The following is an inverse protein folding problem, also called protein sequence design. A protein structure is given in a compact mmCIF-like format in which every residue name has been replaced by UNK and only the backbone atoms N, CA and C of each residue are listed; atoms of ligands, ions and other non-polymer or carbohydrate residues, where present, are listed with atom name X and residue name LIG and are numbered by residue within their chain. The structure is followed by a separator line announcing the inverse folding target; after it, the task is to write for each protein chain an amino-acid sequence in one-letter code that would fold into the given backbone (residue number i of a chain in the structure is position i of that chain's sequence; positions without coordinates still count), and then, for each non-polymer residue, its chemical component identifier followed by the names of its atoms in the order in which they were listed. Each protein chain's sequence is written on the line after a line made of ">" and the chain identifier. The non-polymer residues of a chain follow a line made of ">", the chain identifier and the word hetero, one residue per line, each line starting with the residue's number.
data_IF_957342282341
#
_entry.id   IF_957342282341
#
_cell.length_a   1.000
_cell.length_b   1.000
_cell.length_c   1.000
_cell.angle_alpha   90.00
_cell.angle_beta   90.00
_cell.angle_gamma   90.00
#
_symmetry.space_group_name_H-M   'P 1'
#
loop_
_entity.id
_entity.type
_entity.pdbx_description
1 polymer ?
#
# COMPACT_ATOMS: atom_id res chain seq x y z
N UNK A 1 -6.90 10.19 -22.87
CA UNK A 1 -5.80 9.39 -22.60
C UNK A 1 -5.99 9.11 -20.94
N UNK A 2 -5.50 7.42 -20.63
CA UNK A 2 -5.69 7.52 -18.92
C UNK A 2 -3.70 8.14 -19.26
N UNK A 3 -3.73 8.69 -18.62
CA UNK A 3 -2.00 9.05 -17.86
C UNK A 3 -1.07 8.04 -16.87
N UNK A 4 0.45 7.64 -17.39
CA UNK A 4 0.44 6.08 -17.00
C UNK A 4 1.27 7.05 -15.59
N UNK A 5 1.39 5.73 -14.63
CA UNK A 5 1.88 6.15 -13.39
C UNK A 5 2.85 7.00 -12.88
N UNK A 6 3.90 6.66 -14.42
CA UNK A 6 4.95 7.37 -14.24
C UNK A 6 5.58 8.95 -14.65
N UNK A 7 4.25 9.74 -15.68
CA UNK A 7 3.86 10.63 -15.94
C UNK A 7 3.27 11.47 -14.56
N UNK A 8 2.54 10.57 -13.66
CA UNK A 8 1.96 10.99 -12.53
C UNK A 8 2.62 11.29 -11.40
N UNK A 9 3.67 10.50 -11.38
CA UNK A 9 5.15 10.61 -10.42
C UNK A 9 5.90 11.84 -11.06
N UNK A 10 5.75 11.97 -12.23
CA UNK A 10 6.69 13.37 -12.52
C UNK A 10 5.88 14.23 -11.97
N UNK A 11 4.39 14.49 -12.44
CA UNK A 11 4.00 15.77 -12.33
C UNK A 11 4.18 15.58 -10.50
N UNK A 12 3.68 14.69 -9.53
CA UNK A 12 3.84 14.70 -8.17
C UNK A 12 5.05 15.19 -7.66
N UNK A 13 6.09 14.94 -8.60
CA UNK A 13 7.90 15.43 -8.48
C UNK A 13 7.83 16.90 -8.52
N UNK A 14 7.37 17.51 -9.59
CA UNK A 14 7.49 19.03 -10.42
C UNK A 14 6.20 19.78 -9.06
N UNK A 15 5.72 18.84 -8.11
CA UNK A 15 5.02 19.88 -7.05
C UNK A 15 5.73 19.81 -6.03
N UNK A 16 6.91 19.19 -5.85
CA UNK A 16 7.98 19.08 -4.77
C UNK A 16 7.74 17.79 -4.19
N UNK A 17 6.49 17.09 -4.14
CA UNK A 17 6.69 15.86 -3.53
C UNK A 17 7.99 14.95 -4.36
N UNK A 18 8.86 14.35 -2.53
CA UNK A 18 10.12 13.71 -2.58
C UNK A 18 9.35 12.02 -2.81
N UNK A 19 8.47 12.02 -2.29
CA UNK A 19 7.70 10.37 -2.24
C UNK A 19 6.73 10.84 -1.59
N UNK A 20 5.76 9.45 -1.99
CA UNK A 20 4.34 9.05 -2.21
C UNK A 20 3.75 7.34 -2.74
N UNK A 21 2.37 7.13 -2.47
CA UNK A 21 1.90 6.22 -2.24
C UNK A 21 0.92 6.41 -3.24
N UNK A 22 0.36 5.94 -4.33
CA UNK A 22 -0.75 6.19 -5.58
C UNK A 22 -1.53 4.91 -5.27
N UNK A 23 -2.84 4.77 -4.89
CA UNK A 23 -3.98 3.57 -4.62
C UNK A 23 -4.89 3.62 -5.79
N UNK A 24 -5.04 2.75 -5.96
CA UNK A 24 -5.57 2.23 -7.46
C UNK A 24 -6.83 1.22 -7.46
N UNK A 25 -7.99 0.87 -6.24
CA UNK A 25 -8.36 0.21 -5.59
C UNK A 25 -7.83 -1.34 -5.62
N UNK A 26 -8.19 -2.10 -6.72
CA UNK A 26 -7.94 -3.33 -6.99
C UNK A 26 -6.26 -3.72 -7.75
N UNK A 27 -6.06 -2.20 -8.50
CA UNK A 27 -5.09 -2.88 -9.50
C UNK A 27 -4.00 -2.15 -8.47
N UNK A 28 -2.43 -2.49 -8.89
CA UNK A 28 -1.52 -2.54 -8.17
C UNK A 28 -1.25 -1.04 -6.94
N UNK A 29 -0.68 -1.56 -6.26
CA UNK A 29 -0.38 0.24 -5.74
C UNK A 29 1.31 0.66 -5.86
N UNK A 30 1.45 2.01 -6.37
CA UNK A 30 2.31 2.74 -6.91
C UNK A 30 2.66 3.16 -5.85
N UNK A 31 4.39 3.24 -5.87
CA UNK A 31 5.18 4.46 -4.65
C UNK A 31 6.18 4.51 -5.51
N UNK A 32 6.63 5.23 -5.06
CA UNK A 32 7.80 6.63 -5.57
C UNK A 32 8.44 7.25 -4.18
N UNK A 33 9.71 7.38 -4.63
CA UNK A 33 10.77 8.07 -3.36
C UNK A 33 11.79 8.24 -4.56
N UNK A 34 13.58 8.91 -4.06
CA UNK A 34 14.57 9.18 -4.18
C UNK A 34 15.23 8.12 -5.09
N UNK A 35 14.73 6.46 -4.72
CA UNK A 35 15.74 5.33 -5.30
C UNK A 35 15.19 5.03 -6.64
N UNK A 36 13.32 5.50 -6.72
CA UNK A 36 12.65 4.87 -8.17
C UNK A 36 11.49 5.22 -7.96
N UNK A 37 10.34 4.15 -8.87
CA UNK A 37 8.99 4.31 -8.89
C UNK A 37 9.06 2.78 -9.09
N UNK A 38 7.87 2.08 -7.78
CA UNK A 38 8.01 0.83 -7.84
C UNK A 38 6.59 0.57 -7.80
N UNK A 39 6.03 -0.79 -7.81
CA UNK A 39 4.86 -1.13 -7.74
C UNK A 39 4.56 -2.54 -6.43
N UNK A 40 3.38 -3.25 -5.99
CA UNK A 40 2.80 -3.52 -5.17
C UNK A 40 1.84 -4.24 -5.57
N UNK A 41 1.82 -5.31 -6.25
CA UNK A 41 0.53 -5.96 -6.53
C UNK A 41 -0.72 -6.47 -5.52
N UNK A 42 -1.35 -6.02 -4.73
CA UNK A 42 -1.99 -6.46 -3.64
C UNK A 42 -2.78 -8.06 -3.55
N UNK A 43 -2.74 -8.77 -3.10
CA UNK A 43 -2.99 -10.37 -2.76
C UNK A 43 -4.16 -10.26 -2.78
N UNK A 44 -5.06 -11.21 -3.73
CA UNK A 44 -6.51 -11.20 -3.59
C UNK A 44 -7.28 -11.28 -2.36
N UNK A 45 -7.98 -10.61 -1.83
CA UNK A 45 -8.50 -10.70 -0.48
C UNK A 45 -9.53 -12.37 -0.85
N UNK A 46 -9.53 -12.91 0.38
CA UNK A 46 -10.04 -13.99 0.54
C UNK A 46 -11.82 -14.07 0.44
N UNK A 47 -11.89 -12.98 0.84
CA UNK A 47 -13.55 -12.37 0.92
C UNK A 47 -13.73 -10.98 0.63
N UNK A 48 -14.26 -9.73 0.43
CA UNK A 48 -14.69 -8.77 0.14
C UNK A 48 -16.05 -8.55 1.13
N UNK A 49 -15.58 -8.34 2.50
CA UNK A 49 -16.88 -7.73 3.46
C UNK A 49 -16.76 -6.26 3.34
N UNK A 50 -16.46 -5.72 3.94
CA UNK A 50 -16.61 -4.44 3.15
C UNK A 50 -15.26 -3.36 2.86
N UNK A 51 -15.51 -2.60 2.26
CA UNK A 51 -13.96 -1.66 1.46
C UNK A 51 -13.49 -0.85 2.67
N UNK A 52 -14.46 -0.19 3.41
CA UNK A 52 -14.76 0.83 4.41
C UNK A 52 -13.12 0.92 4.90
N UNK A 53 -12.50 1.61 4.85
CA UNK A 53 -11.49 2.11 6.15
C UNK A 53 -10.21 1.59 5.03
N UNK A 54 -10.49 0.66 4.13
CA UNK A 54 -9.02 0.44 3.57
C UNK A 54 -8.20 0.86 3.28
N UNK A 55 -8.43 2.54 2.70
CA UNK A 55 -7.12 3.04 2.51
C UNK A 55 -6.76 3.99 4.10
N UNK A 56 -7.09 3.98 5.08
CA UNK A 56 -6.87 4.28 5.99
C UNK A 56 -5.77 3.05 6.92
N UNK A 57 -6.61 2.20 6.67
CA UNK A 57 -5.72 1.07 7.36
C UNK A 57 -4.20 0.96 6.27
N UNK A 58 -4.30 1.47 5.00
CA UNK A 58 -3.09 1.11 4.02
C UNK A 58 -2.17 2.09 5.10
N UNK A 59 -2.92 3.46 4.88
CA UNK A 59 -2.04 4.77 5.20
C UNK A 59 -1.53 4.92 6.29
N UNK A 60 -2.37 3.92 7.45
CA UNK A 60 -1.74 3.92 9.02
C UNK A 60 -0.74 2.99 9.26
N UNK A 61 -1.01 1.64 8.59
CA UNK A 61 0.05 0.86 9.07
C UNK A 61 1.68 1.27 8.17
N UNK A 62 1.35 1.55 7.09
CA UNK A 62 2.65 2.13 6.11
C UNK A 62 3.30 3.51 7.10
N UNK A 63 2.38 4.00 7.73
CA UNK A 63 3.06 5.32 8.64
C UNK A 63 4.04 5.12 9.70
N UNK A 64 3.01 4.01 10.01
CA UNK A 64 3.48 2.70 11.30
C UNK A 64 4.85 2.35 11.58
N UNK A 65 5.00 1.46 9.87
CA UNK A 65 6.45 0.72 9.67
C UNK A 65 7.31 2.07 9.47
N UNK A 66 6.74 3.14 8.57
CA UNK A 66 7.86 4.16 8.56
C UNK A 66 8.48 5.09 9.45
N UNK A 67 7.70 4.83 10.58
CA UNK A 67 8.15 5.80 12.13
C UNK A 67 8.89 4.38 12.63
N UNK A 68 9.06 3.26 12.20
CA UNK A 68 9.86 2.05 13.10
C UNK A 68 11.00 2.15 12.13
N UNK A 69 11.32 2.82 11.11
CA UNK A 69 12.56 3.18 10.26
C UNK A 69 12.48 2.09 9.01
N UNK A 70 11.43 1.38 8.90
CA UNK A 70 10.94 0.79 7.65
C UNK A 70 11.24 1.50 6.45
N UNK A 71 12.28 1.06 5.08
CA UNK A 71 12.12 1.86 4.02
C UNK A 71 10.92 1.66 2.77
N UNK A 72 10.43 2.83 2.32
CA UNK A 72 9.13 3.44 2.07
C UNK A 72 8.33 1.61 1.39
N UNK A 73 9.43 0.45 0.78
CA UNK A 73 8.99 -0.28 -0.27
C UNK A 73 8.37 -1.41 1.09
N UNK A 74 8.52 -1.76 2.33
CA UNK A 74 9.01 -2.39 3.29
C UNK A 74 7.51 -1.93 3.95
N UNK A 75 7.62 -0.90 4.10
CA UNK A 75 6.12 0.10 4.76
C UNK A 75 5.57 -0.18 4.26
N UNK A 76 5.41 -0.11 3.20
CA UNK A 76 3.90 -0.37 1.89
C UNK A 76 3.42 -2.04 1.99
N UNK A 77 4.48 -2.19 2.03
CA UNK A 77 3.80 -3.94 2.23
C UNK A 77 2.88 -4.15 3.23
N UNK A 78 3.03 -3.59 4.29
CA UNK A 78 2.83 -3.85 5.95
C UNK A 78 1.91 -3.23 5.67
N UNK A 79 1.55 -1.48 4.75
CA UNK A 79 0.15 -1.24 4.38
C UNK A 79 -0.77 -1.92 3.88
N UNK A 80 -0.26 -2.68 2.85
CA UNK A 80 -1.25 -3.40 1.86
C UNK A 80 -2.18 -4.94 2.67
N UNK A 81 -1.04 -5.25 3.68
CA UNK A 81 -1.65 -6.55 4.51
C UNK A 81 -2.57 -5.78 5.32
N UNK A 82 -2.44 -4.83 5.70
CA UNK A 82 -3.67 -3.83 6.78
C UNK A 82 -4.45 -3.42 5.70
N UNK A 83 -4.52 -3.47 4.47
CA UNK A 83 -5.87 -3.25 4.16
C UNK A 83 -6.68 -3.92 3.27
N UNK A 84 -5.79 -5.48 3.31
CA UNK A 84 -6.49 -6.15 2.80
C UNK A 84 -7.35 -7.41 3.88
N UNK A 85 -6.35 -6.82 5.11
CA UNK A 85 -7.36 -7.20 6.70
C UNK A 85 -8.28 -6.43 6.63
N UNK A 86 -8.40 -5.14 6.51
CA UNK A 86 -9.63 -4.11 6.80
C UNK A 86 -10.77 -4.90 5.35
N UNK A 87 -10.82 -5.13 4.67
CA UNK A 87 -11.60 -5.48 3.29
C UNK A 87 -11.84 -6.54 3.41
N UNK A 88 -11.37 -7.35 4.14
CA UNK A 88 -11.84 -9.15 4.89
C UNK A 88 -12.83 -8.44 6.18
N UNK A 89 -12.80 -7.41 6.61
CA UNK A 89 -13.83 -7.47 7.76
C UNK A 89 -15.17 -6.56 7.47
N UNK A 90 -15.68 -6.68 7.96
CA UNK A 90 -17.37 -5.87 8.80
C UNK A 90 -17.29 -4.33 9.42
N UNK A 91 -15.79 -4.32 9.80
CA UNK A 91 -15.41 -3.18 10.84
C UNK A 91 -14.21 -2.35 9.78
N UNK A 92 -14.74 -0.65 9.54
CA UNK A 92 -14.28 0.13 8.78
C UNK A 92 -12.59 0.25 9.70
N UNK A 93 -12.75 -0.02 11.56
CA UNK A 93 -11.45 -0.59 12.14
C UNK A 93 -11.24 -1.13 12.51
N UNK A 94 -10.96 -2.27 12.13
CA UNK A 94 -10.64 -3.52 12.37
C UNK A 94 -9.49 -3.86 13.18
N UNK A 95 -9.93 -4.57 14.65
CA UNK A 95 -8.06 -5.19 14.99
C UNK A 95 -7.38 -6.01 14.26
N UNK A 96 -6.19 -5.77 14.62
CA UNK A 96 -5.12 -6.50 14.19
C UNK A 96 -4.22 -7.58 14.99
N UNK A 97 -4.23 -8.46 15.19
CA UNK A 97 -3.30 -9.67 16.16
C UNK A 97 -1.86 -9.62 15.37
N UNK A 98 -1.11 -9.91 15.79
CA UNK A 98 0.23 -9.56 15.42
C UNK A 98 0.45 -11.45 14.31
N UNK A 99 -0.15 -12.54 14.61
CA UNK A 99 -0.55 -13.54 13.92
C UNK A 99 -1.38 -12.88 12.79
N UNK A 100 -2.34 -12.92 12.76
CA UNK A 100 -3.16 -12.74 11.40
C UNK A 100 -2.85 -11.52 10.48
N UNK A 101 -1.62 -10.66 11.04
CA UNK A 101 -1.22 -9.55 10.18
C UNK A 101 0.10 -10.25 9.79
N UNK A 102 0.49 -11.23 10.16
CA UNK A 102 1.75 -11.57 9.54
C UNK A 102 1.81 -12.42 8.85
N UNK A 103 0.52 -13.51 8.81
CA UNK A 103 0.18 -13.94 7.71
C UNK A 103 -0.14 -13.69 6.54
N UNK A 104 -0.90 -11.84 7.03
CA UNK A 104 -1.25 -11.38 5.70
C UNK A 104 -0.32 -10.77 5.11
N UNK A 105 0.87 -10.50 5.83
CA UNK A 105 2.15 -9.71 5.30
C UNK A 105 3.04 -10.66 4.11
N UNK A 106 3.05 -12.09 4.77
CA UNK A 106 3.64 -12.94 3.39
C UNK A 106 2.86 -13.39 2.48
N UNK A 107 1.58 -12.98 2.53
CA UNK A 107 0.79 -12.88 1.14
C UNK A 107 1.51 -12.01 -0.11
N UNK A 108 1.97 -10.41 0.33
CA UNK A 108 2.47 -9.53 -0.37
C UNK A 108 3.21 -9.64 -0.79
N UNK A 109 3.61 -9.64 -2.27
CA UNK A 109 4.53 -9.93 -3.00
C UNK A 109 5.82 -8.63 -2.57
N UNK A 110 6.93 -9.00 -2.75
CA UNK A 110 8.09 -7.58 -2.46
C UNK A 110 7.83 -7.06 -3.94
N UNK A 111 8.03 -5.30 -3.80
CA UNK A 111 8.25 -4.88 -4.45
C UNK A 111 8.91 -4.79 -5.93
N UNK A 112 8.36 -4.48 -7.25
CA UNK A 112 8.74 -4.46 -8.36
C UNK A 112 8.83 -3.00 -9.05
N UNK A 113 10.27 -2.83 -9.04
CA UNK A 113 10.70 -1.29 -9.70
C UNK A 113 9.99 -1.41 -11.26
N UNK A 114 9.54 -0.74 -10.96
CA UNK A 114 8.61 0.14 -12.62
C UNK A 114 9.77 1.01 -13.37
N UNK A 115 10.56 1.83 -13.00
CA UNK A 115 11.36 2.74 -13.78
C UNK A 115 12.18 3.57 -12.80
#
# INVERSE_FOLDING_TARGET
>A
AEMSGEALVDALRQVGLNAGVITAGSAPVLGFDDAGIFEIDPPAPRRVADVTGAGDALTGATVAALLHGLPLRAALREGVAAAMLAIESSEAVPSFTTANFTQALALVPEAREVA
#
